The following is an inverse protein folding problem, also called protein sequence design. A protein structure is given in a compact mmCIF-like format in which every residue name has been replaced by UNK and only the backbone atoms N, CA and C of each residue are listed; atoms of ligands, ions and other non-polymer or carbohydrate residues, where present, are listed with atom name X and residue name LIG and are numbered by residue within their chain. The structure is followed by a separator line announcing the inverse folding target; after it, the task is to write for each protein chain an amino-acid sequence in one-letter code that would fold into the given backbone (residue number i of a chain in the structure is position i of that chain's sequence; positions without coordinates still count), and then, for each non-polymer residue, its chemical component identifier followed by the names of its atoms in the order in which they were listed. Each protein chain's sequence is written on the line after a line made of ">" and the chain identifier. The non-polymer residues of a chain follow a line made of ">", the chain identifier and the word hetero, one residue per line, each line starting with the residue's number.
data_IF_693253836597
#
_entry.id   IF_693253836597
#
_cell.length_a   1.000
_cell.length_b   1.000
_cell.length_c   1.000
_cell.angle_alpha   90.00
_cell.angle_beta   90.00
_cell.angle_gamma   90.00
#
_symmetry.space_group_name_H-M   'P 1'
#
loop_
_entity.id
_entity.type
_entity.pdbx_description
1 polymer ?
#
# COMPACT_ATOMS: atom_id res chain seq x y z
N UNK A 1 15.85 9.34 8.42
CA UNK A 1 14.40 9.49 7.96
C UNK A 1 14.73 11.16 8.20
N UNK A 2 14.29 12.44 7.62
CA UNK A 2 14.33 13.41 8.05
C UNK A 2 13.60 14.42 9.34
N UNK A 3 13.08 13.03 10.23
CA UNK A 3 12.61 13.24 11.07
C UNK A 3 12.59 12.80 12.79
N UNK A 4 12.63 13.62 13.86
CA UNK A 4 12.79 12.52 14.89
C UNK A 4 11.71 11.32 15.30
N UNK A 5 12.22 10.20 15.67
CA UNK A 5 11.28 8.68 15.46
C UNK A 5 10.60 8.97 16.97
N UNK A 6 9.02 8.95 16.15
CA UNK A 6 8.28 8.22 17.36
C UNK A 6 6.66 7.16 17.29
N UNK A 7 7.54 6.21 18.24
CA UNK A 7 7.19 5.04 18.36
C UNK A 7 5.42 5.02 18.18
N UNK A 8 4.84 6.12 18.60
CA UNK A 8 3.55 6.24 19.33
C UNK A 8 2.50 6.42 18.02
N UNK A 9 3.51 7.29 16.61
CA UNK A 9 3.15 7.12 15.59
C UNK A 9 3.44 6.94 14.43
N UNK A 10 3.37 4.74 15.03
CA UNK A 10 4.35 4.05 14.02
C UNK A 10 2.26 3.29 13.99
N UNK A 11 2.89 2.86 12.69
CA UNK A 11 1.85 2.09 11.95
C UNK A 11 1.73 0.64 11.58
N UNK A 12 1.45 -0.45 12.28
CA UNK A 12 2.15 -1.90 11.60
C UNK A 12 0.95 -2.75 11.24
N UNK A 13 1.17 -2.93 10.26
CA UNK A 13 -0.34 -3.86 9.06
C UNK A 13 0.28 -5.12 8.85
N UNK A 14 -0.54 -6.56 8.74
CA UNK A 14 -0.51 -7.28 8.53
C UNK A 14 -0.94 -7.77 7.36
N UNK A 15 -0.49 -8.48 6.17
CA UNK A 15 -1.09 -8.65 4.97
C UNK A 15 -2.04 -9.98 5.51
N UNK A 16 -2.79 -9.53 4.60
CA UNK A 16 -4.54 -10.65 4.59
C UNK A 16 -4.63 -11.06 3.70
N UNK A 17 -4.57 -10.20 2.16
CA UNK A 17 -5.22 -10.71 1.13
C UNK A 17 -4.20 -10.83 0.35
N UNK A 18 -4.30 -11.50 -1.11
CA UNK A 18 -3.65 -12.14 -2.27
C UNK A 18 -3.26 -10.95 -3.16
N UNK A 19 -2.22 -10.04 -3.72
CA UNK A 19 -2.05 -9.14 -3.96
C UNK A 19 -1.20 -9.40 -5.67
N UNK A 20 -1.78 -10.64 -5.94
CA UNK A 20 -2.04 -10.65 -7.16
C UNK A 20 -3.29 -10.69 -7.96
N UNK A 21 -3.74 -10.54 -7.15
CA UNK A 21 -5.79 -10.75 -7.39
C UNK A 21 -5.88 -9.48 -6.87
N UNK A 22 -5.75 -8.34 -7.11
CA UNK A 22 -6.11 -7.04 -6.55
C UNK A 22 -7.72 -7.26 -7.47
N UNK A 23 -7.58 -7.48 -8.79
CA UNK A 23 -9.20 -6.68 -9.40
C UNK A 23 -9.97 -7.40 -8.75
N UNK A 24 -9.70 -8.61 -8.54
CA UNK A 24 -11.26 -9.60 -7.88
C UNK A 24 -11.61 -8.91 -6.60
N UNK A 25 -10.85 -8.38 -6.02
CA UNK A 25 -11.26 -8.00 -4.56
C UNK A 25 -11.93 -6.64 -4.49
N UNK A 26 -11.27 -5.63 -5.71
CA UNK A 26 -12.24 -4.84 -6.16
C UNK A 26 -13.56 -4.67 -6.66
N UNK A 27 -13.47 -6.01 -7.94
CA UNK A 27 -15.30 -6.40 -8.23
C UNK A 27 -15.92 -7.15 -7.04
N UNK A 28 -14.86 -7.78 -6.15
CA UNK A 28 -15.94 -8.33 -5.23
C UNK A 28 -16.62 -7.36 -4.47
N UNK A 29 -15.78 -6.27 -3.88
CA UNK A 29 -16.33 -5.43 -2.99
C UNK A 29 -17.57 -4.90 -2.89
N UNK A 30 -18.80 -5.02 -1.92
CA UNK A 30 -20.08 -4.32 -1.94
C UNK A 30 -19.71 -2.58 -2.12
N UNK A 31 -18.66 -2.14 -1.76
CA UNK A 31 -18.49 -1.12 -1.53
C UNK A 31 -18.40 -0.27 -2.63
N UNK A 32 -19.42 0.37 -3.45
CA UNK A 32 -19.53 1.36 -4.89
C UNK A 32 -18.52 2.20 -4.89
N UNK A 33 -18.52 2.82 -3.31
CA UNK A 33 -17.36 4.06 -3.34
C UNK A 33 -16.03 3.57 -3.35
N UNK A 34 -15.72 3.06 -2.26
CA UNK A 34 -14.00 2.23 -2.47
C UNK A 34 -14.00 1.71 -3.99
N UNK A 35 -14.81 1.08 -4.79
CA UNK A 35 -14.36 0.79 -6.36
C UNK A 35 -13.94 1.94 -7.16
N UNK A 36 -14.97 2.92 -6.76
CA UNK A 36 -14.91 3.89 -7.28
C UNK A 36 -13.60 4.70 -7.27
N UNK A 37 -13.01 4.74 -6.24
CA UNK A 37 -11.88 5.51 -5.71
C UNK A 37 -10.64 4.82 -6.32
N UNK A 38 -11.19 3.21 -6.48
CA UNK A 38 -9.32 2.90 -7.25
C UNK A 38 -9.35 3.01 -8.57
N UNK A 39 -10.87 2.76 -9.24
CA UNK A 39 -10.69 3.17 -10.69
C UNK A 39 -10.44 4.88 -10.96
N UNK A 40 -10.80 5.93 -10.18
CA UNK A 40 -10.48 7.02 -10.34
C UNK A 40 -9.18 7.06 -10.32
N UNK A 41 -8.34 6.89 -8.99
CA UNK A 41 -6.93 6.54 -8.92
C UNK A 41 -6.21 5.90 -10.23
N UNK A 42 -6.82 4.81 -10.70
CA UNK A 42 -5.87 4.09 -11.78
C UNK A 42 -6.60 4.99 -12.98
N UNK A 43 -6.94 5.49 -13.29
CA UNK A 43 -7.55 6.09 -14.37
C UNK A 43 -6.34 7.77 -14.43
N UNK A 44 -6.70 7.86 -12.83
CA UNK A 44 -5.68 9.58 -13.25
C UNK A 44 -4.14 9.35 -13.21
N UNK A 45 -3.93 8.13 -13.14
CA UNK A 45 -2.73 7.57 -13.45
C UNK A 45 -2.24 7.11 -14.30
N UNK A 46 -3.62 6.58 -15.68
CA UNK A 46 -3.26 5.62 -16.39
C UNK A 46 -2.83 4.11 -16.37
N UNK A 47 -3.25 3.99 -14.88
CA UNK A 47 -2.56 2.13 -14.69
C UNK A 47 -3.96 1.14 -14.89
N UNK A 48 -3.28 0.00 -15.51
CA UNK A 48 -3.93 -0.99 -14.95
C UNK A 48 -3.72 -1.78 -13.51
N UNK A 49 -4.69 -2.93 -13.67
CA UNK A 49 -4.41 -4.37 -13.11
C UNK A 49 -2.84 -4.60 -12.88
N UNK A 50 -2.33 -5.26 -14.18
CA UNK A 50 -0.94 -5.61 -14.35
C UNK A 50 0.16 -4.08 -14.08
N UNK A 51 -0.41 -3.41 -13.65
CA UNK A 51 0.25 -2.15 -12.88
C UNK A 51 0.60 -2.56 -11.36
N UNK A 52 -0.23 -2.87 -10.73
CA UNK A 52 -0.43 -2.91 -9.43
C UNK A 52 0.41 -4.00 -8.32
N UNK A 53 1.74 -3.91 -9.02
CA UNK A 53 2.69 -4.73 -8.58
C UNK A 53 3.50 -4.05 -7.47
N UNK A 54 4.00 -4.87 -5.96
CA UNK A 54 4.51 -4.61 -4.93
C UNK A 54 6.11 -4.71 -5.76
N UNK A 55 6.66 -3.41 -5.08
CA UNK A 55 7.80 -3.23 -5.62
C UNK A 55 9.06 -3.64 -4.19
N UNK A 56 9.78 -3.90 -3.94
CA UNK A 56 11.01 -4.01 -3.26
C UNK A 56 12.35 -3.40 -3.61
N UNK A 57 12.88 -2.46 -2.82
CA UNK A 57 13.96 -2.29 -2.74
C UNK A 57 15.30 -1.91 -1.17
N UNK A 58 16.04 -1.85 -1.18
CA UNK A 58 16.65 -1.50 0.09
C UNK A 58 16.87 0.15 0.10
N UNK A 59 16.75 0.65 1.57
CA UNK A 59 16.62 1.67 1.83
C UNK A 59 18.20 2.36 1.91
N UNK A 60 18.56 3.13 0.65
CA UNK A 60 19.58 3.64 1.07
C UNK A 60 20.31 4.68 2.16
N UNK A 61 20.80 4.94 2.91
CA UNK A 61 21.91 5.60 3.31
C UNK A 61 21.32 7.19 3.40
N UNK A 62 20.92 8.01 4.07
CA UNK A 62 19.93 9.06 4.32
C UNK A 62 19.82 9.71 5.75
N UNK A 63 20.06 11.66 5.68
CA UNK A 63 19.84 12.22 6.60
C UNK A 63 19.93 11.66 7.79
N UNK A 64 21.38 11.52 7.83
CA UNK A 64 22.21 10.75 9.07
C UNK A 64 22.11 9.71 9.50
N UNK A 65 21.00 8.81 8.82
CA UNK A 65 21.41 7.40 9.02
C UNK A 65 22.13 6.57 8.26
N UNK A 66 22.26 5.79 8.88
CA UNK A 66 23.03 4.38 7.76
C UNK A 66 22.18 3.60 6.83
N UNK A 67 21.19 3.64 6.66
CA UNK A 67 19.66 3.07 6.21
C UNK A 67 20.12 1.37 6.79
N UNK A 68 19.57 0.69 5.62
CA UNK A 68 20.33 -0.93 5.98
C UNK A 68 18.41 -1.63 6.32
N UNK A 69 17.46 -1.19 6.12
CA UNK A 69 15.85 -1.35 5.63
C UNK A 69 15.87 -1.79 4.76
N UNK A 70 14.57 -2.85 4.46
CA UNK A 70 13.87 -2.87 2.94
C UNK A 70 12.35 -2.17 3.33
N UNK A 71 12.38 -1.72 1.59
CA UNK A 71 11.46 -0.61 1.75
C UNK A 71 10.53 -1.73 0.49
N UNK A 72 9.43 -1.58 0.96
CA UNK A 72 8.16 -2.07 0.04
C UNK A 72 7.18 -0.88 -0.29
N UNK A 73 7.28 -0.47 -1.68
CA UNK A 73 6.22 0.43 -2.26
C UNK A 73 4.94 -0.51 -2.69
N UNK A 74 3.99 -0.10 -2.22
CA UNK A 74 2.46 -1.18 -2.34
C UNK A 74 1.94 -0.26 -3.24
N UNK A 75 0.88 -0.87 -3.79
CA UNK A 75 0.36 -0.74 -5.12
C UNK A 75 -0.37 0.67 -5.44
N UNK A 76 -1.15 0.34 -4.16
CA UNK A 76 -1.99 1.22 -4.09
C UNK A 76 -1.90 1.70 -2.50
N UNK A 77 -2.53 3.43 -2.23
CA UNK A 77 -2.80 3.92 -1.02
C UNK A 77 -3.34 2.89 0.44
N UNK A 78 -2.36 2.77 0.92
CA UNK A 78 -3.18 2.26 2.92
C UNK A 78 -4.32 2.28 3.23
N UNK A 79 -5.26 3.29 3.37
CA UNK A 79 -6.47 3.54 3.19
C UNK A 79 -7.42 2.36 2.16
N UNK A 80 -7.30 2.33 0.71
CA UNK A 80 -7.81 1.59 -0.10
C UNK A 80 -7.28 0.11 0.23
N UNK A 81 -6.15 -0.07 0.54
CA UNK A 81 -5.52 -1.47 0.38
C UNK A 81 -6.52 -2.08 1.94
N UNK A 82 -6.64 -1.09 2.72
CA UNK A 82 -7.66 -1.82 4.18
C UNK A 82 -9.18 -2.10 3.61
N UNK A 83 -9.60 -0.99 2.98
CA UNK A 83 -10.83 -1.51 2.48
C UNK A 83 -11.15 -2.15 1.99
N UNK A 84 -10.20 -3.04 0.84
CA UNK A 84 -9.97 -4.44 -0.18
C UNK A 84 -9.37 -5.27 0.62
N UNK A 85 -9.40 -5.18 2.29
CA UNK A 85 -9.02 -6.41 3.02
C UNK A 85 -7.73 -6.96 2.67
N UNK A 86 -6.84 -6.33 1.68
CA UNK A 86 -5.36 -6.34 1.43
C UNK A 86 -4.67 -6.74 2.46
N UNK A 87 -4.72 -5.64 3.38
CA UNK A 87 -3.91 -5.37 4.39
C UNK A 87 -4.91 -5.32 5.38
N UNK A 88 -4.50 -5.54 6.82
CA UNK A 88 -5.06 -5.15 7.58
C UNK A 88 -4.22 -4.65 9.55
N UNK A 89 -4.45 -3.41 10.08
CA UNK A 89 -3.93 -2.88 11.16
C UNK A 89 -3.48 -3.87 12.18
N UNK A 90 -2.62 -3.77 12.71
CA UNK A 90 -2.12 -4.55 13.88
C UNK A 90 -2.60 -3.43 14.88
N UNK A 91 -2.73 -4.43 16.30
CA UNK A 91 -2.83 -3.42 17.94
C UNK A 91 -1.52 -3.10 18.37
#
# INVERSE_FOLDING_TARGET
>A
MPYVEDPSKYHQYRITGDFNNIESYVNQTPDAVLREKVTTLMDAYDLSYDDLKIQKGDIAPGFGSTGGGIQYEMPLPVDLLEGLVLIGKMK
#
